data_IF_885301233074
#
_entry.id   IF_885301233074
#
_cell.length_a   1.000
_cell.length_b   1.000
_cell.length_c   1.000
_cell.angle_alpha   90.00
_cell.angle_beta   90.00
_cell.angle_gamma   90.00
#
_symmetry.space_group_name_H-M   'P 1'
#
loop_
_entity.id
_entity.type
_entity.pdbx_description
1 polymer ?
#
# COMPACT_ATOMS: atom_id res chain seq x y z
N UNK A 1 13.51 11.12 -1.99
CA UNK A 1 12.97 12.32 -1.63
C UNK A 1 12.72 13.87 -3.09
N UNK A 2 13.99 14.26 -3.45
CA UNK A 2 13.98 15.32 -4.76
C UNK A 2 13.39 15.15 -6.07
N UNK A 3 13.89 13.83 -6.26
CA UNK A 3 12.73 12.99 -7.45
C UNK A 3 11.61 13.25 -7.23
N UNK A 4 10.58 12.80 -6.87
CA UNK A 4 9.33 13.17 -6.28
C UNK A 4 8.99 14.60 -6.11
N UNK A 5 9.46 14.95 -5.33
CA UNK A 5 9.29 16.73 -5.16
C UNK A 5 9.46 17.25 -6.59
N UNK A 6 10.26 16.98 -6.97
CA UNK A 6 10.65 17.55 -8.91
C UNK A 6 9.61 17.00 -10.07
N UNK A 7 9.25 15.76 -10.20
CA UNK A 7 8.13 15.62 -10.49
C UNK A 7 7.13 15.75 -10.26
N UNK A 8 6.48 16.65 -8.90
CA UNK A 8 5.53 17.36 -8.59
C UNK A 8 5.71 18.48 -9.05
N UNK A 9 6.99 19.39 -9.03
CA UNK A 9 6.83 20.94 -9.28
C UNK A 9 6.55 21.11 -11.02
N UNK A 10 7.21 19.80 -11.63
CA UNK A 10 7.18 19.71 -13.27
C UNK A 10 5.83 20.00 -13.82
N UNK A 11 4.80 19.14 -12.90
CA UNK A 11 3.39 18.36 -13.06
C UNK A 11 2.55 19.91 -12.85
N UNK A 12 2.66 20.73 -11.72
CA UNK A 12 2.09 21.74 -11.19
C UNK A 12 2.93 23.42 -12.69
N UNK A 13 3.95 23.00 -12.78
CA UNK A 13 4.24 24.03 -13.86
C UNK A 13 4.37 24.37 -14.81
N UNK A 14 3.23 23.20 -15.78
CA UNK A 14 2.80 22.74 -16.70
C UNK A 14 1.41 23.82 -17.05
N UNK A 15 1.03 24.43 -18.20
CA UNK A 15 -0.60 24.95 -18.68
C UNK A 15 -1.64 24.56 -18.40
N UNK A 16 -2.01 24.70 -18.04
CA UNK A 16 -3.88 24.76 -17.97
C UNK A 16 -4.32 25.01 -16.64
N UNK A 17 -5.45 24.54 -16.94
CA UNK A 17 -6.68 25.00 -14.72
C UNK A 17 -5.68 24.41 -13.87
N UNK A 18 -5.22 25.51 -13.16
CA UNK A 18 -5.06 25.12 -11.44
C UNK A 18 -5.48 24.34 -10.58
N UNK A 19 -7.17 24.00 -10.87
CA UNK A 19 -7.81 23.10 -9.75
C UNK A 19 -7.54 22.06 -10.71
N UNK A 20 -7.25 22.17 -11.62
CA UNK A 20 -7.37 20.27 -12.61
C UNK A 20 -5.96 20.40 -12.38
N UNK A 21 -4.90 20.59 -12.49
CA UNK A 21 -3.53 19.84 -12.04
C UNK A 21 -3.50 19.88 -10.27
N UNK A 22 -4.25 20.52 -9.52
CA UNK A 22 -4.18 20.35 -8.30
C UNK A 22 -4.61 18.78 -7.65
N UNK A 23 -6.45 18.55 -8.66
CA UNK A 23 -7.08 17.80 -8.35
C UNK A 23 -6.11 15.83 -9.16
N UNK A 24 -5.37 16.25 -10.21
CA UNK A 24 -4.52 15.41 -10.44
C UNK A 24 -3.36 15.04 -9.87
N UNK A 25 -2.79 16.14 -9.10
CA UNK A 25 -1.73 15.55 -8.47
C UNK A 25 -2.17 15.27 -6.84
N UNK A 26 -3.42 15.54 -6.25
CA UNK A 26 -3.97 14.77 -5.24
C UNK A 26 -4.21 13.57 -5.10
N UNK A 27 -4.64 13.31 -6.74
CA UNK A 27 -5.15 11.94 -6.48
C UNK A 27 -4.07 10.76 -6.83
N UNK A 28 -2.85 10.97 -7.74
CA UNK A 28 -1.72 10.43 -7.64
C UNK A 28 -0.70 9.93 -5.89
N UNK A 29 -0.79 11.49 -4.83
CA UNK A 29 -0.83 11.22 -4.04
C UNK A 29 -1.20 10.55 -3.02
N UNK A 30 -2.61 10.61 -2.98
CA UNK A 30 -3.36 9.35 -2.46
C UNK A 30 -3.35 8.12 -2.62
N UNK A 31 -3.53 7.80 -4.19
CA UNK A 31 -2.75 6.87 -4.91
C UNK A 31 -1.17 6.14 -4.28
N UNK A 32 -0.39 7.01 -4.26
CA UNK A 32 0.87 6.70 -3.87
C UNK A 32 1.16 6.96 -2.24
N UNK A 33 0.17 6.67 -1.31
CA UNK A 33 0.31 6.75 0.05
C UNK A 33 -0.26 5.62 0.14
N UNK A 34 -1.43 4.52 -0.74
CA UNK A 34 -1.83 3.33 -0.82
C UNK A 34 -0.67 2.65 -0.25
N UNK A 35 0.83 3.18 -0.81
CA UNK A 35 1.89 1.93 -1.02
C UNK A 35 2.21 1.82 0.36
N UNK A 36 2.83 0.32 0.85
CA UNK A 36 2.76 -0.32 2.19
C UNK A 36 4.68 0.74 2.33
N UNK A 37 5.43 1.10 1.14
CA UNK A 37 6.41 1.49 1.39
C UNK A 37 6.19 3.00 1.94
N UNK A 38 5.04 3.62 1.79
CA UNK A 38 4.75 4.71 2.25
C UNK A 38 4.31 5.04 3.24
N UNK A 39 3.39 3.99 3.79
CA UNK A 39 2.19 4.12 4.87
C UNK A 39 2.84 3.63 6.43
N UNK A 40 3.61 2.03 6.17
CA UNK A 40 4.14 1.44 7.18
C UNK A 40 4.84 2.21 8.63
N UNK A 41 4.25 1.75 9.40
CA UNK A 41 4.70 2.45 11.08
C UNK A 41 5.07 1.21 11.27
N UNK A 42 6.71 0.70 11.75
CA UNK A 42 7.30 -0.10 12.47
C UNK A 42 6.66 -0.11 14.18
N UNK A 43 5.69 -0.28 14.73
CA UNK A 43 5.07 -0.35 15.71
C UNK A 43 4.35 -2.11 16.17
N UNK A 44 4.57 -2.55 17.09
CA UNK A 44 3.82 -3.91 17.97
C UNK A 44 2.49 -4.06 17.03
N UNK A 45 1.89 -3.06 17.52
CA UNK A 45 0.68 -3.17 17.02
C UNK A 45 0.33 -3.30 15.66
N UNK A 46 1.13 -2.75 14.88
CA UNK A 46 0.96 -2.58 13.14
C UNK A 46 1.48 -3.72 12.25
N UNK A 47 2.33 -4.80 13.58
CA UNK A 47 2.98 -5.51 12.64
C UNK A 47 2.35 -6.82 12.07
N UNK A 48 0.95 -6.92 11.95
CA UNK A 48 0.71 -7.87 11.76
C UNK A 48 -0.37 -7.32 10.34
N UNK A 49 -0.52 -6.50 10.46
CA UNK A 49 -1.06 -5.85 9.16
C UNK A 49 -0.27 -5.18 7.93
N UNK A 50 1.26 -4.95 9.00
CA UNK A 50 2.30 -4.63 8.06
C UNK A 50 2.73 -6.05 6.81
N UNK A 51 2.49 -6.59 7.57
CA UNK A 51 2.93 -7.67 6.63
C UNK A 51 1.97 -8.64 6.00
N UNK A 52 0.72 -8.08 6.30
CA UNK A 52 -0.47 -8.52 5.28
C UNK A 52 -0.74 -7.21 4.20
N UNK A 53 -0.17 -5.89 4.61
CA UNK A 53 -0.16 -5.27 3.30
C UNK A 53 1.22 -4.95 2.54
N UNK A 54 2.04 -5.82 3.09
CA UNK A 54 3.27 -6.20 1.86
C UNK A 54 2.85 -7.34 1.04
N UNK A 55 2.30 -8.74 1.97
CA UNK A 55 1.69 -9.74 0.89
C UNK A 55 0.62 -8.95 -0.06
N UNK A 56 -0.20 -8.30 0.05
CA UNK A 56 -1.16 -7.69 -0.86
C UNK A 56 -0.43 -6.61 -1.92
N UNK A 57 0.48 -6.25 -1.66
CA UNK A 57 1.41 -5.46 -2.49
C UNK A 57 2.40 -6.21 -3.69
N UNK A 58 2.12 -7.51 -3.66
CA UNK A 58 3.07 -8.39 -3.98
C UNK A 58 4.50 -8.23 -3.64
N UNK A 59 5.19 -7.47 -2.68
CA UNK A 59 6.32 -6.68 -2.14
C UNK A 59 7.29 -8.48 -1.44
N UNK A 60 6.29 -9.04 -0.85
CA UNK A 60 6.83 -10.21 -0.44
C UNK A 60 5.90 -11.17 -0.92
N UNK A 61 6.40 -12.74 -0.49
CA UNK A 61 5.43 -13.45 -0.80
C UNK A 61 4.72 -14.07 0.52
N UNK A 62 3.73 -15.39 0.84
CA UNK A 62 3.70 -15.85 1.78
C UNK A 62 4.91 -17.07 2.57
N UNK A 63 5.48 -17.46 1.82
CA UNK A 63 7.12 -18.16 1.72
C UNK A 63 7.55 -17.78 2.59
N UNK A 64 8.00 -16.07 2.15
CA UNK A 64 8.73 -14.90 2.94
C UNK A 64 8.37 -15.10 4.88
N UNK A 65 7.47 -15.93 4.88
CA UNK A 65 7.25 -16.01 6.41
C UNK A 65 7.44 -17.75 6.74
N UNK A 66 8.51 -18.51 5.50
CA UNK A 66 8.87 -19.82 6.56
C UNK A 66 9.34 -20.10 7.65
N UNK A 67 10.79 -19.27 7.89
CA UNK A 67 10.88 -19.26 9.06
C UNK A 67 10.73 -18.73 10.80
N UNK A 68 9.07 -18.28 10.19
CA UNK A 68 8.78 -17.48 11.07
C UNK A 68 7.93 -18.46 11.93
N UNK A 69 7.13 -18.37 12.92
CA UNK A 69 6.60 -19.32 14.08
C UNK A 69 5.42 -19.51 13.49
N UNK A 70 4.73 -21.16 13.84
CA UNK A 70 3.32 -21.02 12.84
C UNK A 70 2.14 -20.56 13.65
N UNK A 71 2.28 -19.79 14.67
CA UNK A 71 1.12 -18.66 15.05
C UNK A 71 0.85 -17.41 14.14
N UNK A 72 2.16 -16.71 13.91
CA UNK A 72 2.14 -15.88 12.85
C UNK A 72 1.79 -15.99 11.44
N UNK A 73 2.39 -17.45 11.03
CA UNK A 73 1.47 -17.82 9.50
C UNK A 73 0.29 -17.85 9.55
N UNK A 74 -0.44 -18.69 10.68
CA UNK A 74 -1.26 -19.00 10.93
C UNK A 74 -2.08 -18.05 10.65
N UNK A 75 -2.30 -16.97 11.73
CA UNK A 75 -2.21 -15.15 12.03
C UNK A 75 -2.84 -14.76 10.59
N UNK A 76 -1.97 -14.95 9.81
CA UNK A 76 -1.61 -13.78 8.24
C UNK A 76 -2.64 -14.70 7.26
N UNK A 77 -2.68 -16.28 7.22
CA UNK A 77 -3.34 -16.90 6.36
C UNK A 77 -4.97 -16.54 6.77
N UNK A 78 -5.22 -16.98 7.47
CA UNK A 78 -6.59 -15.88 8.35
C UNK A 78 -7.13 -15.03 7.93
N UNK A 79 -6.43 -14.04 8.11
CA UNK A 79 -6.93 -12.19 7.45
C UNK A 79 -6.57 -12.45 6.30
N UNK A 80 -5.79 -12.68 5.26
CA UNK A 80 -5.74 -13.02 4.01
C UNK A 80 -7.02 -13.43 3.23
N UNK A 81 -7.67 -15.01 3.82
CA UNK A 81 -8.61 -15.79 3.70
C UNK A 81 -9.87 -15.09 3.52
N UNK A 82 -9.62 -14.16 4.50
CA UNK A 82 -11.33 -13.37 5.12
C UNK A 82 -11.17 -12.17 3.90
N UNK A 83 -10.04 -11.81 3.31
CA UNK A 83 -10.31 -10.79 2.04
C UNK A 83 -10.56 -11.23 1.13
N UNK A 84 -10.04 -12.15 0.66
CA UNK A 84 -10.63 -13.06 -0.47
C UNK A 84 -12.14 -13.20 -0.12
N UNK A 85 -12.69 -13.85 0.46
CA UNK A 85 -14.24 -13.85 0.51
C UNK A 85 -15.33 -12.71 0.35
N UNK A 86 -14.70 -11.51 0.37
CA UNK A 86 -15.21 -10.09 0.49
C UNK A 86 -15.39 -9.97 -1.06
N UNK A 87 -14.72 -10.57 -1.85
CA UNK A 87 -14.50 -9.75 -3.43
C UNK A 87 -15.70 -11.03 -4.26
N UNK A 88 -15.98 -12.21 -3.95
CA UNK A 88 -16.86 -12.97 -4.36
C UNK A 88 -17.65 -13.33 -4.20
N UNK A 89 -18.68 -12.10 -3.36
CA UNK A 89 -19.92 -11.55 -3.36
C UNK A 89 -20.21 -10.69 -4.37
N UNK A 90 -19.52 -10.10 -5.21
CA UNK A 90 -19.81 -8.77 -6.20
C UNK A 90 -20.03 -9.40 -7.54
N UNK A 91 -20.87 -10.73 -7.94
CA UNK A 91 -20.63 -10.98 -9.08
C UNK A 91 -22.58 -11.08 -9.45
#
# INVERSE_FOLDING_TARGET
>A
MGRLCDECIERLSGDGDPSEKFWKLDKRIRSDKRNPGVQLQMTRTNFIYNIIALINNDAISIEALEDFSYELKETVKAFLERQTWDYSDEE
#
